data_IF_707092331892
#
_entry.id   IF_707092331892
#
_cell.length_a   1.000
_cell.length_b   1.000
_cell.length_c   1.000
_cell.angle_alpha   90.00
_cell.angle_beta   90.00
_cell.angle_gamma   90.00
#
_symmetry.space_group_name_H-M   'P 1'
#
loop_
_entity.id
_entity.type
_entity.pdbx_description
1 polymer ?
#
# COMPACT_ATOMS: atom_id res chain seq x y z
N UNK A 1 -75.30 -62.01 -14.54
CA UNK A 1 -75.20 -60.65 -14.23
C UNK A 1 -74.80 -60.59 -12.61
N UNK A 2 -74.25 -59.26 -12.28
CA UNK A 2 -73.64 -58.79 -11.53
C UNK A 2 -71.92 -58.57 -10.61
N UNK A 3 -71.64 -57.91 -10.69
CA UNK A 3 -69.99 -57.09 -10.66
C UNK A 3 -69.46 -57.53 -8.92
N UNK A 4 -68.64 -57.55 -9.05
CA UNK A 4 -67.36 -56.29 -7.74
C UNK A 4 -66.17 -56.59 -8.41
N UNK A 5 -66.11 -55.16 -8.38
CA UNK A 5 -64.34 -54.99 -8.79
C UNK A 5 -64.05 -54.04 -7.64
N UNK A 6 -62.85 -55.06 -7.56
CA UNK A 6 -61.91 -54.04 -6.03
C UNK A 6 -61.19 -53.56 -6.49
N UNK A 7 -61.50 -52.22 -6.34
CA UNK A 7 -60.46 -51.05 -6.22
C UNK A 7 -59.37 -50.97 -5.05
N UNK A 8 -57.86 -50.71 -5.12
CA UNK A 8 -57.03 -50.96 -4.39
C UNK A 8 -56.54 -49.59 -4.14
N UNK A 9 -56.90 -48.66 -3.01
CA UNK A 9 -56.71 -47.78 -2.42
C UNK A 9 -55.59 -47.44 -2.31
N UNK A 10 -53.91 -46.34 -3.03
CA UNK A 10 -53.17 -46.10 -2.42
C UNK A 10 -52.99 -44.95 -1.43
N UNK A 11 -52.56 -45.30 -0.10
CA UNK A 11 -52.26 -44.32 0.44
C UNK A 11 -51.06 -43.29 0.29
N UNK A 12 -51.13 -42.38 0.23
CA UNK A 12 -50.40 -41.30 0.10
C UNK A 12 -50.33 -40.58 1.64
N UNK A 13 -48.71 -41.21 2.01
CA UNK A 13 -48.22 -40.16 3.51
C UNK A 13 -47.70 -39.12 3.07
N UNK A 14 -48.08 -37.99 3.78
CA UNK A 14 -47.73 -37.41 3.72
C UNK A 14 -46.96 -36.68 4.67
N UNK A 15 -45.66 -36.87 4.77
CA UNK A 15 -44.49 -36.17 5.52
C UNK A 15 -43.96 -35.06 5.78
N UNK A 16 -45.03 -34.31 5.79
CA UNK A 16 -44.92 -32.94 7.01
C UNK A 16 -44.57 -32.56 8.23
N UNK A 17 -43.21 -31.90 8.18
CA UNK A 17 -42.70 -30.64 9.47
C UNK A 17 -41.65 -30.79 9.76
N UNK A 18 -40.34 -31.05 9.62
CA UNK A 18 -39.33 -31.11 10.06
C UNK A 18 -38.34 -30.17 9.15
N UNK A 19 -38.86 -30.15 7.82
CA UNK A 19 -37.73 -29.91 6.96
C UNK A 19 -37.62 -28.32 6.53
N UNK A 20 -38.13 -27.23 7.27
CA UNK A 20 -38.13 -25.81 7.44
C UNK A 20 -37.27 -25.55 8.47
N UNK A 21 -37.15 -26.31 9.81
CA UNK A 21 -36.07 -26.65 10.92
C UNK A 21 -34.88 -26.76 10.47
N UNK A 22 -34.71 -27.80 10.15
CA UNK A 22 -33.03 -28.19 9.66
C UNK A 22 -32.48 -26.84 8.57
N UNK A 23 -33.66 -26.40 7.54
CA UNK A 23 -33.29 -25.71 6.45
C UNK A 23 -32.97 -23.95 7.71
N UNK A 24 -33.42 -23.53 8.77
CA UNK A 24 -33.18 -22.76 9.61
C UNK A 24 -31.89 -22.63 10.28
N UNK A 25 -31.57 -23.74 10.40
CA UNK A 25 -30.28 -24.04 11.29
C UNK A 25 -29.46 -23.77 10.32
N UNK A 26 -29.55 -24.36 9.17
CA UNK A 26 -27.85 -24.17 8.25
C UNK A 26 -27.90 -22.69 7.49
N UNK A 27 -29.11 -22.08 7.43
CA UNK A 27 -29.22 -20.79 7.42
C UNK A 27 -28.71 -19.75 8.33
N UNK A 28 -28.59 -19.83 9.42
CA UNK A 28 -28.78 -19.02 10.75
C UNK A 28 -27.65 -19.36 11.13
N UNK A 29 -26.73 -20.76 10.88
CA UNK A 29 -25.24 -21.21 10.75
C UNK A 29 -24.61 -20.09 10.51
N UNK A 30 -25.00 -20.12 8.62
CA UNK A 30 -24.18 -19.51 7.90
C UNK A 30 -24.27 -18.15 7.56
N UNK A 31 -25.63 -17.15 8.83
CA UNK A 31 -25.03 -16.11 9.09
C UNK A 31 -24.13 -15.37 10.46
N UNK A 32 -23.93 -16.20 10.91
CA UNK A 32 -23.58 -16.65 12.25
C UNK A 32 -21.80 -16.49 12.25
N UNK A 33 -21.14 -17.19 11.28
CA UNK A 33 -20.31 -16.96 10.59
C UNK A 33 -19.74 -15.34 9.61
N UNK A 34 -20.44 -15.56 9.15
CA UNK A 34 -20.58 -14.10 8.17
C UNK A 34 -20.49 -12.96 8.89
N UNK A 35 -21.56 -12.93 10.32
CA UNK A 35 -21.44 -11.97 11.32
C UNK A 35 -20.36 -11.82 12.22
N UNK A 36 -19.85 -12.83 12.59
CA UNK A 36 -18.14 -13.02 13.10
C UNK A 36 -17.56 -12.86 12.84
N UNK A 37 -16.89 -13.03 11.28
CA UNK A 37 -15.56 -12.34 10.17
C UNK A 37 -15.89 -10.67 10.85
N UNK A 38 -16.80 -9.99 10.79
CA UNK A 38 -16.93 -8.48 10.29
C UNK A 38 -16.67 -8.00 11.48
N UNK A 39 -17.17 -8.61 12.79
CA UNK A 39 -16.71 -7.81 14.36
C UNK A 39 -15.20 -8.15 14.91
N UNK A 40 -14.78 -9.22 14.34
CA UNK A 40 -13.56 -9.24 14.38
C UNK A 40 -12.86 -8.30 13.84
N UNK A 41 -12.69 -8.24 12.48
CA UNK A 41 -11.92 -7.11 11.36
C UNK A 41 -12.18 -6.04 11.85
N UNK A 42 -13.61 -5.51 12.58
CA UNK A 42 -13.59 -3.95 12.74
C UNK A 42 -12.72 -3.82 14.15
N UNK A 43 -13.01 -4.64 14.94
CA UNK A 43 -12.16 -4.33 16.10
C UNK A 43 -10.42 -4.36 16.40
N UNK A 44 -10.12 -5.21 14.97
CA UNK A 44 -8.60 -5.22 14.83
C UNK A 44 -8.21 -4.18 14.14
N UNK A 45 -8.71 -3.39 13.11
CA UNK A 45 -8.59 -2.45 12.42
C UNK A 45 -8.63 -0.89 12.83
N UNK A 46 -9.53 -0.97 14.04
CA UNK A 46 -9.96 0.03 14.65
C UNK A 46 -9.02 0.64 15.79
N UNK A 47 -7.14 0.44 16.11
CA UNK A 47 -6.78 0.62 16.61
C UNK A 47 -5.31 1.21 15.95
N UNK A 48 -5.06 1.77 14.81
CA UNK A 48 -4.09 2.39 13.93
C UNK A 48 -4.41 3.74 14.11
N UNK A 49 -3.63 4.41 15.55
CA UNK A 49 -2.38 5.14 15.51
C UNK A 49 -2.45 6.84 15.12
N UNK A 50 -3.55 7.31 16.06
CA UNK A 50 -3.34 8.76 16.04
C UNK A 50 -2.26 9.12 16.82
N UNK A 51 -1.35 9.31 15.82
CA UNK A 51 0.25 9.81 15.96
C UNK A 51 0.47 10.66 15.11
N UNK A 52 0.79 11.96 15.90
CA UNK A 52 1.32 13.57 15.86
C UNK A 52 2.40 13.61 14.17
N UNK A 53 2.16 14.53 13.95
CA UNK A 53 2.89 15.31 12.63
C UNK A 53 3.94 15.89 13.04
N UNK A 54 5.52 15.85 13.17
CA UNK A 54 6.14 16.88 13.42
C UNK A 54 6.24 17.79 12.81
N UNK A 55 6.39 18.82 13.96
CA UNK A 55 6.77 20.39 13.28
C UNK A 55 8.09 19.89 12.47
N UNK A 56 8.42 20.92 11.19
CA UNK A 56 9.03 21.30 9.75
C UNK A 56 9.50 22.70 10.45
N UNK A 57 10.47 22.44 11.34
CA UNK A 57 11.20 23.95 11.33
C UNK A 57 11.29 24.82 9.96
N UNK A 58 10.93 26.25 9.22
CA UNK A 58 10.88 26.91 8.33
C UNK A 58 13.30 27.02 7.96
N UNK A 59 13.13 26.74 6.85
CA UNK A 59 14.54 27.52 6.48
C UNK A 59 14.23 27.87 5.45
N UNK A 60 14.72 29.45 5.32
CA UNK A 60 14.71 30.08 4.19
C UNK A 60 15.85 30.25 3.71
N UNK A 61 15.84 30.51 2.26
CA UNK A 61 16.65 30.53 1.47
C UNK A 61 17.39 31.64 1.42
N UNK A 62 18.76 31.86 2.31
CA UNK A 62 19.21 32.76 1.57
C UNK A 62 20.74 32.92 0.84
N UNK A 63 19.89 33.86 -0.45
CA UNK A 63 20.88 34.23 -1.46
C UNK A 63 22.26 34.96 -0.85
N UNK A 64 23.21 34.48 -1.43
CA UNK A 64 24.89 35.13 -1.21
C UNK A 64 25.08 34.50 -2.31
N UNK A 65 25.87 35.92 -2.87
CA UNK A 65 27.27 35.92 -4.34
C UNK A 65 27.99 35.08 -4.35
N UNK A 66 28.75 34.53 -5.54
CA UNK A 66 29.55 34.35 -6.58
C UNK A 66 30.89 35.39 -5.60
N UNK A 67 31.78 35.26 -5.32
CA UNK A 67 33.31 35.41 -5.88
C UNK A 67 34.08 33.96 -6.66
N UNK A 68 34.51 34.15 -7.76
CA UNK A 68 35.57 33.02 -8.16
C UNK A 68 36.66 33.63 -7.53
N UNK A 69 37.87 32.28 -7.15
CA UNK A 69 39.24 32.06 -6.84
C UNK A 69 39.82 30.95 -7.81
N UNK A 70 40.58 31.67 -8.61
CA UNK A 70 41.84 30.80 -8.77
C UNK A 70 41.99 29.40 -8.76
N UNK A 71 42.67 28.33 -9.20
CA UNK A 71 42.97 27.06 -9.12
C UNK A 71 44.68 27.00 -8.43
N UNK A 72 44.67 26.68 -6.85
CA UNK A 72 45.82 26.54 -6.90
C UNK A 72 45.59 24.88 -6.34
N UNK A 73 46.41 24.17 -7.45
CA UNK A 73 46.35 22.25 -6.86
C UNK A 73 47.23 22.12 -5.56
N UNK A 74 46.60 21.68 -4.42
CA UNK A 74 47.07 21.52 -3.50
C UNK A 74 46.19 20.08 -3.28
N UNK A 75 46.78 18.90 -2.99
CA UNK A 75 46.42 17.67 -3.13
C UNK A 75 45.78 17.67 -1.28
N UNK A 76 44.54 18.17 -1.45
CA UNK A 76 43.21 18.18 -0.35
C UNK A 76 43.00 17.32 0.59
N UNK A 77 43.63 16.39 1.85
CA UNK A 77 43.06 15.51 2.52
C UNK A 77 41.67 14.63 2.98
N UNK A 78 40.72 15.68 2.08
CA UNK A 78 39.39 15.17 1.90
C UNK A 78 38.58 14.48 0.91
N UNK A 79 39.80 13.84 -0.24
CA UNK A 79 39.37 13.42 -1.35
C UNK A 79 39.60 11.60 -0.95
N UNK A 80 40.54 11.77 0.16
CA UNK A 80 40.48 10.28 0.44
C UNK A 80 39.30 9.64 1.24
N UNK A 81 38.76 10.59 1.80
CA UNK A 81 37.32 10.15 2.82
C UNK A 81 36.13 9.90 1.98
N UNK A 82 36.21 10.59 0.92
CA UNK A 82 35.08 10.25 -0.08
C UNK A 82 35.52 8.95 -1.01
N UNK A 83 36.89 8.67 -1.14
CA UNK A 83 36.61 7.54 -1.94
C UNK A 83 36.12 6.40 -0.82
N UNK A 84 36.17 6.11 0.55
CA UNK A 84 35.94 5.23 1.04
C UNK A 84 34.95 4.84 1.46
N UNK A 85 33.88 6.23 1.45
CA UNK A 85 32.52 6.18 1.84
C UNK A 85 31.51 5.86 0.40
N UNK A 86 32.00 5.75 -0.73
CA UNK A 86 31.61 5.76 -1.96
C UNK A 86 31.47 4.07 -2.55
N UNK A 87 31.94 3.05 -1.69
CA UNK A 87 32.08 2.07 -2.22
C UNK A 87 30.90 0.92 -1.49
N UNK A 88 30.33 1.23 -0.81
CA UNK A 88 29.18 0.47 -0.48
C UNK A 88 28.00 1.35 0.33
N UNK A 89 27.49 2.31 -1.25
CA UNK A 89 26.46 3.39 -0.65
C UNK A 89 25.55 2.03 -1.96
N UNK A 90 24.25 1.40 -1.21
CA UNK A 90 23.48 0.74 -1.77
C UNK A 90 22.92 1.81 -2.68
N UNK A 91 22.53 1.80 -4.17
CA UNK A 91 21.88 2.47 -5.01
C UNK A 91 20.59 2.85 -4.50
N UNK A 92 19.96 4.23 -5.02
CA UNK A 92 18.88 4.68 -4.94
C UNK A 92 17.42 3.33 -5.22
N UNK A 93 17.82 2.60 -6.23
CA UNK A 93 16.45 1.69 -6.37
C UNK A 93 16.77 0.22 -5.42
N UNK A 94 17.80 0.23 -5.47
CA UNK A 94 18.07 -0.92 -4.24
C UNK A 94 17.58 -0.32 -2.79
N UNK A 95 17.88 0.96 -2.11
CA UNK A 95 17.34 1.37 -0.94
C UNK A 95 15.97 1.52 -1.17
N UNK A 96 15.24 1.86 -2.27
CA UNK A 96 13.76 2.20 -2.55
C UNK A 96 13.37 0.21 -2.23
N UNK A 97 13.64 -0.40 -3.12
CA UNK A 97 13.46 -2.21 -3.13
C UNK A 97 13.20 -2.44 -1.36
N UNK A 98 14.27 -2.32 -0.33
CA UNK A 98 14.79 -2.37 0.72
C UNK A 98 13.52 -1.60 1.61
N UNK A 99 13.33 -0.90 1.58
CA UNK A 99 12.26 -0.16 2.13
C UNK A 99 10.80 -0.46 2.27
N UNK A 100 10.53 -1.01 0.23
CA UNK A 100 9.32 -1.61 0.28
C UNK A 100 9.48 -2.97 0.61
N UNK A 101 10.40 -3.90 0.60
CA UNK A 101 10.75 -5.17 0.88
C UNK A 101 9.92 -5.43 2.59
N UNK A 102 10.74 -4.25 3.43
CA UNK A 102 10.35 -4.09 5.04
C UNK A 102 8.82 -4.12 5.02
N UNK A 103 8.77 -2.81 4.33
CA UNK A 103 7.21 -2.17 4.49
C UNK A 103 6.05 -3.53 4.45
N UNK A 104 6.25 -4.80 3.83
CA UNK A 104 5.73 -5.39 3.43
C UNK A 104 5.91 -6.65 3.61
N UNK A 105 6.73 -7.23 4.95
CA UNK A 105 7.54 -7.93 5.45
C UNK A 105 7.77 -8.87 4.52
N UNK A 106 8.56 -8.89 3.19
CA UNK A 106 9.06 -9.84 2.00
C UNK A 106 10.76 -9.18 2.26
N UNK A 107 11.23 -10.49 1.64
CA UNK A 107 12.70 -9.76 1.44
C UNK A 107 12.98 -9.26 -0.25
N UNK A 108 13.82 -9.11 -0.40
CA UNK A 108 14.54 -7.93 -1.56
C UNK A 108 14.22 -8.80 -3.08
N UNK A 109 14.41 -10.47 -2.85
CA UNK A 109 14.32 -11.41 -3.46
C UNK A 109 13.07 -11.45 -4.03
N UNK A 110 11.71 -11.39 -2.81
CA UNK A 110 10.70 -11.41 -3.26
C UNK A 110 9.91 -9.44 -3.88
N UNK A 111 10.64 -9.13 -3.96
CA UNK A 111 9.72 -8.11 -4.05
C UNK A 111 10.92 -7.34 -5.72
N UNK A 112 9.74 -7.21 -6.72
CA UNK A 112 10.47 -6.86 -7.51
C UNK A 112 9.86 -5.08 -8.03
N UNK A 113 10.71 -4.03 -7.77
CA UNK A 113 10.52 -2.23 -8.45
C UNK A 113 10.86 -2.47 -9.65
N UNK A 114 10.35 -0.93 -10.34
CA UNK A 114 10.73 -0.45 -11.60
C UNK A 114 10.59 0.62 -11.49
N UNK A 115 11.63 1.71 -10.58
CA UNK A 115 11.39 2.97 -10.66
C UNK A 115 11.42 3.70 -11.91
N UNK A 116 10.23 4.17 -12.14
CA UNK A 116 9.73 5.27 -14.26
C UNK A 116 10.95 6.56 -13.83
N UNK A 117 10.58 7.36 -12.20
CA UNK A 117 11.20 8.83 -12.14
C UNK A 117 11.60 8.85 -10.50
N UNK A 118 13.23 8.91 -10.76
CA UNK A 118 13.51 9.69 -9.24
C UNK A 118 14.50 10.87 -9.64
N UNK A 119 13.94 11.51 -8.50
CA UNK A 119 14.82 13.44 -8.52
C UNK A 119 16.00 13.56 -7.63
N UNK A 120 16.35 12.30 -6.99
CA UNK A 120 17.47 11.78 -6.04
C UNK A 120 16.45 12.39 -4.58
N UNK A 121 15.70 12.94 -4.40
CA UNK A 121 14.79 13.03 -3.39
C UNK A 121 13.41 12.27 -3.02
N UNK A 122 12.92 12.50 -4.17
CA UNK A 122 11.72 11.74 -4.54
C UNK A 122 11.86 10.89 -5.76
N UNK A 123 10.79 9.58 -5.34
CA UNK A 123 10.56 8.31 -6.54
C UNK A 123 9.14 8.03 -6.70
N UNK A 124 8.82 7.60 -8.14
CA UNK A 124 7.78 6.68 -8.23
C UNK A 124 7.96 6.01 -9.23
N UNK A 125 7.21 4.55 -8.79
CA UNK A 125 7.29 3.43 -9.80
C UNK A 125 6.15 2.41 -9.80
N UNK A 126 6.53 1.42 -10.14
CA UNK A 126 6.18 0.38 -10.29
C UNK A 126 6.58 -1.05 -9.21
N UNK A 127 5.47 -1.94 -8.44
CA UNK A 127 5.91 -3.02 -7.60
C UNK A 127 5.29 -3.89 -7.85
N UNK A 128 5.99 -5.26 -7.94
CA UNK A 128 5.45 -6.36 -8.08
C UNK A 128 5.99 -7.76 -6.95
N UNK A 129 5.32 -8.34 -5.99
CA UNK A 129 6.13 -9.25 -5.60
C UNK A 129 6.33 -10.76 -5.94
N UNK A 130 6.88 -11.80 -5.44
CA UNK A 130 6.72 -12.77 -5.92
C UNK A 130 5.53 -13.68 -6.04
N UNK A 131 5.11 -14.19 -6.59
CA UNK A 131 3.64 -14.96 -6.85
C UNK A 131 2.46 -14.35 -7.16
N UNK A 132 2.53 -13.09 -7.25
CA UNK A 132 1.51 -11.91 -7.54
C UNK A 132 1.13 -11.98 -9.36
N UNK A 133 0.09 -12.06 -9.11
CA UNK A 133 -0.53 -12.00 -10.47
C UNK A 133 -0.01 -10.61 -11.18
N UNK A 134 -1.14 -9.63 -10.30
CA UNK A 134 -0.82 -8.02 -10.91
C UNK A 134 0.51 -7.18 -10.01
N UNK A 135 0.73 -6.13 -10.50
CA UNK A 135 1.30 -5.18 -9.98
C UNK A 135 1.02 -4.12 -9.24
N UNK A 136 1.59 -3.07 -8.97
CA UNK A 136 0.49 -1.75 -8.46
C UNK A 136 1.77 -0.66 -8.38
N UNK A 137 1.80 0.70 -8.24
CA UNK A 137 2.47 1.57 -7.99
C UNK A 137 3.08 1.62 -6.78
N UNK A 138 4.14 2.50 -6.84
CA UNK A 138 4.64 3.27 -5.31
C UNK A 138 4.97 4.36 -5.03
N UNK A 139 4.90 5.65 -3.96
CA UNK A 139 5.75 6.75 -4.50
C UNK A 139 6.24 6.96 -3.07
N UNK A 140 7.96 7.05 -3.19
CA UNK A 140 9.06 7.14 -2.07
C UNK A 140 9.24 8.66 -1.88
N UNK A 141 10.23 8.79 -0.47
CA UNK A 141 10.46 10.06 -0.51
C UNK A 141 11.49 9.78 0.22
N UNK A 142 12.94 10.67 0.51
CA UNK A 142 14.28 10.47 0.80
C UNK A 142 14.35 11.38 2.32
N UNK A 143 13.92 10.83 3.49
CA UNK A 143 14.42 11.88 4.24
C UNK A 143 15.49 11.49 5.61
N UNK A 144 16.09 12.25 5.68
CA UNK A 144 17.02 12.25 6.50
C UNK A 144 18.51 11.28 6.23
N UNK A 145 18.46 10.95 4.26
CA UNK A 145 19.28 10.04 3.86
C UNK A 145 18.59 8.57 3.70
N UNK A 146 17.58 8.76 4.28
CA UNK A 146 17.07 7.31 3.89
C UNK A 146 15.93 7.50 3.05
N UNK A 147 15.27 6.56 1.99
CA UNK A 147 14.24 5.88 1.28
C UNK A 147 13.10 5.22 2.26
N UNK A 148 11.91 6.41 2.51
CA UNK A 148 10.26 5.07 2.58
C UNK A 148 9.58 5.41 1.91
N UNK A 149 8.72 4.26 1.69
CA UNK A 149 7.43 4.12 1.00
C UNK A 149 6.04 5.07 1.48
N UNK A 150 5.64 6.30 0.73
CA UNK A 150 4.76 6.91 1.54
C UNK A 150 3.42 6.13 1.02
N UNK A 151 3.18 5.97 -0.11
CA UNK A 151 2.53 4.63 -0.36
C UNK A 151 2.73 4.18 -1.65
N UNK A 152 1.68 3.03 -1.76
CA UNK A 152 1.24 2.21 -2.83
C UNK A 152 0.40 1.76 -2.73
N UNK A 153 0.10 0.81 -4.34
CA UNK A 153 -1.66 0.46 -4.62
C UNK A 153 -1.86 0.41 -5.77
N UNK A 154 -2.98 0.31 -6.00
CA UNK A 154 -3.92 0.14 -7.78
C UNK A 154 -4.64 1.49 -7.86
N UNK A 155 -4.83 2.29 -6.91
CA UNK A 155 -5.64 3.00 -7.49
C UNK A 155 -5.47 4.94 -7.26
N UNK A 156 -5.93 6.18 -7.17
CA UNK A 156 -5.32 7.62 -7.07
C UNK A 156 -5.15 7.95 -5.53
N UNK A 157 -4.14 8.46 -5.40
CA UNK A 157 -3.21 8.41 -4.13
C UNK A 157 -4.03 10.08 -3.37
N UNK A 158 -4.47 9.87 -2.33
CA UNK A 158 -4.78 10.68 -1.28
C UNK A 158 -3.98 11.91 -1.34
N UNK A 159 -4.74 13.23 -1.26
CA UNK A 159 -3.52 14.63 -1.06
C UNK A 159 -3.21 14.76 0.25
N UNK A 160 -4.43 14.20 1.06
CA UNK A 160 -3.70 14.60 2.35
C UNK A 160 -2.41 13.43 2.68
N UNK A 161 -2.06 12.28 2.07
CA UNK A 161 -0.86 11.16 2.39
C UNK A 161 0.33 11.92 1.60
N UNK A 162 0.22 12.84 0.80
CA UNK A 162 1.39 13.19 0.03
C UNK A 162 1.84 14.37 0.20
N UNK A 163 0.81 15.78 0.56
CA UNK A 163 1.30 16.39 1.25
C UNK A 163 2.37 17.35 2.40
N UNK A 164 2.76 16.16 3.28
CA UNK A 164 3.71 16.47 3.94
C UNK A 164 4.96 16.09 3.72
N UNK A 165 5.03 15.58 2.53
CA UNK A 165 6.09 14.76 1.46
C UNK A 165 7.05 15.84 0.33
N UNK A 166 6.38 17.06 0.35
CA UNK A 166 6.29 18.04 -0.96
C UNK A 166 6.68 17.34 -2.35
N UNK A 167 5.79 15.96 -2.86
CA UNK A 167 5.90 15.86 -3.63
C UNK A 167 5.85 16.97 -5.23
N UNK A 168 6.80 16.78 -6.13
CA UNK A 168 6.78 17.86 -7.24
C UNK A 168 5.51 17.56 -7.92
N UNK A 169 4.78 17.92 -9.12
CA UNK A 169 3.99 17.88 -9.62
C UNK A 169 4.23 17.03 -11.14
N UNK A 170 5.66 16.94 -10.95
CA UNK A 170 6.49 16.29 -11.98
C UNK A 170 6.50 14.68 -11.97
N UNK A 171 6.59 14.48 -10.77
CA UNK A 171 6.33 12.87 -10.03
C UNK A 171 4.49 12.86 -9.81
N UNK A 172 3.64 13.49 -9.42
CA UNK A 172 2.45 13.31 -8.93
C UNK A 172 1.59 14.71 -9.11
N UNK A 173 1.20 14.65 -10.55
CA UNK A 173 0.26 15.22 -10.96
C UNK A 173 -1.04 15.80 -10.32
N UNK A 174 -1.74 14.86 -10.14
CA UNK A 174 -3.37 14.64 -9.49
C UNK A 174 -3.43 13.83 -8.29
N UNK A 175 -4.50 14.41 -7.58
CA UNK A 175 -4.45 13.21 -6.44
C UNK A 175 -6.08 13.49 -5.56
N UNK A 176 -6.12 12.48 -5.03
CA UNK A 176 -7.74 12.79 -4.61
C UNK A 176 -8.16 13.51 -3.22
N UNK A 177 -8.98 14.36 -2.67
CA UNK A 177 -9.43 14.87 -2.11
C UNK A 177 -10.07 14.46 -0.52
N UNK A 178 -10.54 15.00 0.42
CA UNK A 178 -11.27 14.09 1.68
C UNK A 178 -12.67 13.95 1.13
N UNK A 179 -13.14 14.65 -0.24
CA UNK A 179 -14.08 14.75 -0.49
C UNK A 179 -14.72 13.38 -1.88
N UNK A 180 -13.17 13.24 -2.32
CA UNK A 180 -13.17 12.32 -3.58
C UNK A 180 -12.96 12.71 -5.01
N UNK A 181 -13.05 14.43 -4.65
CA UNK A 181 -12.50 15.18 -5.77
C UNK A 181 -11.10 15.16 -6.24
N UNK A 182 -11.31 14.75 -7.77
CA UNK A 182 -9.14 14.83 -8.08
C UNK A 182 -9.10 16.11 -8.08
N UNK A 183 -7.86 16.45 -7.88
CA UNK A 183 -7.52 17.59 -7.87
C UNK A 183 -6.12 17.63 -8.67
N UNK A 184 -5.78 18.47 -9.34
CA UNK A 184 -4.61 18.67 -10.26
C UNK A 184 -3.38 20.02 -9.48
N UNK A 185 -2.34 19.49 -9.51
CA UNK A 185 -1.39 20.34 -9.20
C UNK A 185 0.21 20.77 -9.64
#
# INVERSE_FOLDING_TARGET
>A
MENKTKTRENSETSKGSNFYKIGFYVLFSFFMLLTGASISWYLLVGKINKNTAPEISHLTPTNTQIPSPTFVITPTEKEINSINNSLMQKSDVEQIREAMATKHGKTTSQTIINVSKNTGTHAVGSVKFEGEIAGGWFLATKLNGKWIIVDDGNGTVSCDTINPYNFPSSIINECVDNNGNLIHR
#
